data_IF_626312097471
#
_entry.id   IF_626312097471
#
_cell.length_a   1.000
_cell.length_b   1.000
_cell.length_c   1.000
_cell.angle_alpha   90.00
_cell.angle_beta   90.00
_cell.angle_gamma   90.00
#
_symmetry.space_group_name_H-M   'P 1'
#
loop_
_entity.id
_entity.type
_entity.pdbx_description
1 polymer ?
#
# COMPACT_ATOMS: atom_id res chain seq x y z
N UNK A 1 13.84 -18.55 -45.84
CA UNK A 1 14.20 -19.11 -44.86
C UNK A 1 14.32 -17.81 -44.06
N UNK A 2 15.40 -16.84 -44.15
CA UNK A 2 16.06 -15.84 -43.56
C UNK A 2 14.49 -14.65 -43.28
N UNK A 3 14.09 -14.49 -44.32
CA UNK A 3 12.96 -13.40 -44.12
C UNK A 3 11.59 -13.94 -43.16
N UNK A 4 10.92 -15.23 -43.29
CA UNK A 4 10.64 -15.78 -42.74
C UNK A 4 10.54 -15.82 -40.94
N UNK A 5 11.78 -16.33 -40.57
CA UNK A 5 12.21 -16.00 -39.53
C UNK A 5 12.16 -14.72 -38.78
N UNK A 6 12.66 -13.63 -39.49
CA UNK A 6 12.51 -12.31 -39.25
C UNK A 6 11.15 -12.12 -38.84
N UNK A 7 9.91 -12.28 -40.12
CA UNK A 7 8.68 -11.48 -39.98
C UNK A 7 7.93 -12.35 -38.41
N UNK A 8 8.38 -14.00 -37.77
CA UNK A 8 8.28 -14.10 -37.12
C UNK A 8 8.80 -14.06 -35.33
N UNK A 9 10.43 -12.70 -35.64
CA UNK A 9 10.84 -12.22 -34.85
C UNK A 9 9.93 -10.89 -34.07
N UNK A 10 10.06 -10.21 -35.32
CA UNK A 10 9.07 -9.03 -35.63
C UNK A 10 7.37 -9.08 -34.79
N UNK A 11 6.62 -10.24 -35.19
CA UNK A 11 5.37 -11.03 -34.48
C UNK A 11 5.68 -11.00 -33.37
N UNK A 12 6.56 -11.52 -32.93
CA UNK A 12 6.84 -11.99 -31.23
C UNK A 12 7.33 -10.82 -30.28
N UNK A 13 8.09 -9.93 -30.76
CA UNK A 13 8.25 -8.35 -30.35
C UNK A 13 7.30 -7.57 -30.40
N UNK A 14 6.64 -7.27 -31.18
CA UNK A 14 4.98 -6.49 -30.84
C UNK A 14 4.19 -7.15 -29.87
N UNK A 15 3.92 -8.72 -29.58
CA UNK A 15 3.37 -9.83 -28.70
C UNK A 15 3.67 -9.03 -27.40
N UNK A 16 5.32 -9.09 -27.10
CA UNK A 16 5.80 -8.62 -25.63
C UNK A 16 5.99 -7.44 -25.86
N UNK A 17 5.91 -6.47 -26.23
CA UNK A 17 5.44 -5.38 -26.18
C UNK A 17 4.30 -4.76 -25.75
N UNK A 18 3.56 -5.21 -26.19
CA UNK A 18 1.52 -5.07 -26.09
C UNK A 18 1.54 -5.84 -24.17
N UNK A 19 2.36 -6.89 -24.39
CA UNK A 19 2.42 -7.74 -22.79
C UNK A 19 3.39 -6.87 -21.85
N UNK A 20 3.86 -6.22 -22.08
CA UNK A 20 4.66 -5.39 -21.05
C UNK A 20 4.39 -4.31 -20.89
N UNK A 21 3.36 -3.59 -21.76
CA UNK A 21 2.65 -2.84 -21.40
C UNK A 21 1.47 -3.04 -20.64
N UNK A 22 0.65 -4.17 -20.55
CA UNK A 22 -0.59 -4.83 -20.16
C UNK A 22 0.19 -5.16 -18.16
N UNK A 23 1.52 -5.72 -18.24
CA UNK A 23 1.87 -5.62 -16.93
C UNK A 23 2.43 -4.76 -15.82
N UNK A 24 2.93 -3.67 -16.97
CA UNK A 24 2.92 -1.95 -16.25
C UNK A 24 1.62 -2.13 -15.36
N UNK A 25 1.06 -1.68 -16.65
CA UNK A 25 -0.51 -1.31 -16.47
C UNK A 25 -0.90 -1.77 -14.94
N UNK A 26 -0.91 -3.46 -14.84
CA UNK A 26 -1.35 -3.80 -13.90
C UNK A 26 -0.20 -3.23 -12.59
N UNK A 27 0.67 -3.51 -12.68
CA UNK A 27 1.60 -3.13 -11.60
C UNK A 27 1.63 -1.78 -11.77
N UNK A 28 1.46 -1.00 -11.84
CA UNK A 28 0.70 0.19 -11.53
C UNK A 28 -0.81 0.57 -10.61
N UNK A 29 -1.27 0.01 -11.09
CA UNK A 29 -2.83 -0.62 -9.80
C UNK A 29 -2.36 -1.43 -9.17
N UNK A 30 -1.96 -2.14 -8.99
CA UNK A 30 -1.52 -2.55 -7.75
C UNK A 30 -0.95 -1.85 -6.72
N UNK A 31 -0.07 -1.08 -7.48
CA UNK A 31 0.90 -0.08 -6.45
C UNK A 31 -0.29 1.23 -5.87
N UNK A 32 -0.79 1.67 -6.27
CA UNK A 32 -1.84 2.42 -6.29
C UNK A 32 -2.95 1.32 -4.96
N UNK A 33 -3.22 0.39 -4.92
CA UNK A 33 -3.83 -0.53 -3.92
C UNK A 33 -3.46 -0.54 -2.79
N UNK A 34 -2.16 -0.45 -2.91
CA UNK A 34 -1.37 -0.67 -1.51
C UNK A 34 -1.14 0.47 -0.77
N UNK A 35 -0.54 1.38 -1.84
CA UNK A 35 -0.52 2.90 -1.02
C UNK A 35 -1.91 3.17 -0.40
N UNK A 36 -3.36 2.84 -0.93
CA UNK A 36 -4.23 3.00 -0.15
C UNK A 36 -4.33 2.16 1.28
N UNK A 37 -4.02 0.97 1.39
CA UNK A 37 -3.93 0.25 2.18
C UNK A 37 -2.85 0.40 3.46
N UNK A 38 -1.29 1.16 3.55
CA UNK A 38 -0.58 1.51 4.03
C UNK A 38 -1.20 2.70 4.28
N UNK A 39 -2.41 3.61 4.10
CA UNK A 39 -2.60 4.80 4.25
C UNK A 39 -3.73 4.21 5.62
N UNK A 40 -4.39 3.37 5.21
CA UNK A 40 -5.37 2.66 6.30
C UNK A 40 -4.89 2.28 7.09
N UNK A 41 -3.64 1.43 6.80
CA UNK A 41 -3.07 0.71 7.95
C UNK A 41 -2.62 1.81 9.01
N UNK A 42 -1.91 3.55 8.67
CA UNK A 42 -1.56 4.51 9.23
C UNK A 42 -2.06 5.14 10.19
N UNK A 43 -4.01 5.15 9.26
CA UNK A 43 -4.40 5.98 10.45
C UNK A 43 -5.12 4.86 11.01
N UNK A 44 -5.33 3.67 10.88
CA UNK A 44 -6.08 2.56 12.20
C UNK A 44 -4.76 2.58 13.37
N UNK A 45 -3.13 2.42 12.80
CA UNK A 45 -2.27 2.53 13.92
C UNK A 45 -2.46 4.37 15.10
N UNK A 46 -2.88 5.25 14.14
CA UNK A 46 -2.50 6.40 14.50
C UNK A 46 -3.87 6.39 15.91
N UNK A 47 -5.36 6.00 15.29
CA UNK A 47 -6.51 5.82 16.00
C UNK A 47 -6.20 4.86 17.40
N UNK A 48 -5.20 3.82 17.29
CA UNK A 48 -5.30 3.05 18.49
C UNK A 48 -4.34 3.70 19.37
N UNK A 49 -3.32 4.07 19.02
CA UNK A 49 -2.40 5.36 19.76
C UNK A 49 -3.51 6.77 20.79
N UNK A 50 -3.77 7.08 19.86
CA UNK A 50 -5.03 8.09 20.28
C UNK A 50 -5.94 7.71 21.52
N UNK A 51 -6.29 6.33 20.86
CA UNK A 51 -7.03 6.02 22.48
C UNK A 51 -6.32 5.09 23.41
N UNK A 52 -4.94 5.15 23.36
CA UNK A 52 -3.90 4.58 24.58
C UNK A 52 -4.21 6.20 24.99
N UNK A 53 -3.69 7.30 24.66
CA UNK A 53 -3.46 8.33 25.14
C UNK A 53 -4.46 8.73 26.08
N UNK A 54 -6.11 8.96 25.53
CA UNK A 54 -7.62 9.34 26.08
C UNK A 54 -6.94 8.20 27.35
N UNK A 55 -7.30 7.16 27.37
CA UNK A 55 -7.07 6.01 28.57
C UNK A 55 -6.18 6.54 29.35
N UNK A 56 -4.64 7.16 29.19
CA UNK A 56 -4.17 7.71 30.18
C UNK A 56 -4.37 9.19 31.33
N UNK A 57 -5.14 9.74 30.15
CA UNK A 57 -5.87 10.85 30.68
C UNK A 57 -6.96 10.72 31.59
N UNK A 58 -7.53 9.77 31.46
CA UNK A 58 -8.50 9.33 31.81
C UNK A 58 -8.42 8.83 33.67
N UNK A 59 -6.75 7.70 33.64
CA UNK A 59 -6.70 7.79 34.94
C UNK A 59 -6.39 9.02 36.01
N UNK A 60 -7.14 9.29 37.20
CA UNK A 60 -6.81 10.23 37.97
C UNK A 60 -5.37 10.21 38.76
N UNK A 61 -4.54 10.98 38.11
CA UNK A 61 -3.41 10.70 38.89
C UNK A 61 -3.36 10.97 40.34
N UNK A 62 -3.57 10.26 41.25
CA UNK A 62 -2.82 10.00 42.73
C UNK A 62 -3.29 11.24 43.46
N UNK A 63 -4.48 12.25 42.79
CA UNK A 63 -4.99 12.77 44.03
C UNK A 63 -5.12 12.08 45.76
N UNK A 64 -3.76 12.94 46.09
CA UNK A 64 -3.83 12.07 47.91
C UNK A 64 -4.60 12.73 48.55
N UNK A 65 -5.90 12.12 49.07
CA UNK A 65 -7.25 12.68 50.11
C UNK A 65 -6.53 13.65 51.02
N UNK A 66 -7.31 15.08 51.34
CA UNK A 66 -6.95 15.91 52.19
C UNK A 66 -7.24 14.98 53.63
N UNK A 67 -6.27 14.58 54.33
CA UNK A 67 -6.65 14.30 55.85
C UNK A 67 -7.16 15.91 56.65
N UNK A 68 -8.52 15.43 56.86
CA UNK A 68 -8.97 16.49 58.30
C UNK A 68 -8.82 15.79 59.79
#
# INVERSE_FOLDING_TARGET
MNEERLINIEAKITFQEDLIEELNKTVYQQQQKLDRLEAVCASLTRHIQSLAEARNEGMPANERPPHY
#
